data_IF_220731770784
#
_entry.id   IF_220731770784
#
_cell.length_a   1.000
_cell.length_b   1.000
_cell.length_c   1.000
_cell.angle_alpha   90.00
_cell.angle_beta   90.00
_cell.angle_gamma   90.00
#
_symmetry.space_group_name_H-M   'P 1'
#
loop_
_entity.id
_entity.type
_entity.pdbx_description
1 polymer ?
#
# COMPACT_ATOMS: atom_id res chain seq x y z
N UNK A 1 -30.91 12.81 -7.36
CA UNK A 1 -29.72 13.32 -6.86
C UNK A 1 -28.23 12.01 -6.79
N UNK A 2 -28.65 11.12 -6.53
CA UNK A 2 -27.54 10.19 -6.70
C UNK A 2 -26.77 9.53 -8.08
N UNK A 3 -27.34 9.62 -9.07
CA UNK A 3 -26.84 9.47 -10.37
C UNK A 3 -26.01 11.02 -11.12
N UNK A 4 -26.61 12.34 -10.40
CA UNK A 4 -25.59 13.11 -10.87
C UNK A 4 -24.31 13.18 -9.99
N UNK A 5 -24.22 12.88 -8.50
CA UNK A 5 -23.06 12.42 -7.57
C UNK A 5 -22.16 11.33 -8.41
N UNK A 6 -23.01 10.30 -9.12
CA UNK A 6 -21.99 9.52 -9.08
C UNK A 6 -21.18 9.76 -10.50
N UNK A 7 -22.06 10.53 -11.45
CA UNK A 7 -20.91 11.01 -12.61
C UNK A 7 -20.14 11.47 -12.06
N UNK A 8 -20.23 12.61 -11.72
CA UNK A 8 -19.18 13.78 -11.19
C UNK A 8 -18.55 12.86 -10.52
N UNK A 9 -18.36 11.84 -9.11
CA UNK A 9 -17.24 11.46 -8.54
C UNK A 9 -16.73 10.57 -9.67
N UNK A 10 -17.29 10.14 -10.83
CA UNK A 10 -16.43 9.12 -11.69
C UNK A 10 -15.65 10.18 -12.42
N UNK A 11 -16.32 11.25 -12.68
CA UNK A 11 -15.36 12.18 -13.63
C UNK A 11 -14.50 12.53 -12.84
N UNK A 12 -14.14 12.68 -11.31
CA UNK A 12 -13.19 12.84 -10.92
C UNK A 12 -12.28 11.40 -10.67
N UNK A 13 -12.74 10.98 -10.60
CA UNK A 13 -11.96 9.54 -10.41
C UNK A 13 -11.05 9.30 -11.56
N UNK A 14 -11.81 9.39 -12.70
CA UNK A 14 -11.24 9.37 -14.26
C UNK A 14 -10.15 10.59 -14.30
N UNK A 15 -10.08 11.56 -13.87
CA UNK A 15 -9.11 12.02 -13.77
C UNK A 15 -7.84 12.54 -12.77
N UNK A 16 -8.16 11.71 -11.69
CA UNK A 16 -7.27 11.64 -10.33
C UNK A 16 -6.52 10.54 -10.82
N UNK A 17 -7.02 9.16 -11.34
CA UNK A 17 -6.38 8.29 -11.94
C UNK A 17 -6.42 8.07 -13.07
N UNK A 18 -6.16 9.27 -14.09
CA UNK A 18 -5.95 9.28 -15.30
C UNK A 18 -4.23 8.88 -15.64
N UNK A 19 -3.78 9.53 -16.93
CA UNK A 19 -2.67 9.32 -17.17
C UNK A 19 -1.91 9.74 -16.52
N UNK A 20 -1.86 11.29 -16.31
CA UNK A 20 -0.89 12.24 -16.13
C UNK A 20 -0.55 11.87 -14.63
N UNK A 21 -1.63 11.56 -13.65
CA UNK A 21 -1.45 11.08 -12.75
C UNK A 21 -0.32 9.81 -12.21
N UNK A 22 -1.05 9.04 -12.82
CA UNK A 22 -0.19 7.71 -12.91
C UNK A 22 1.48 7.82 -13.06
N UNK A 23 1.40 8.76 -14.78
CA UNK A 23 2.74 8.93 -15.00
C UNK A 23 3.83 9.97 -14.34
N UNK A 24 3.15 10.48 -13.23
CA UNK A 24 3.61 11.30 -12.51
C UNK A 24 3.56 10.63 -11.17
N UNK A 25 3.26 9.56 -10.56
CA UNK A 25 3.52 8.39 -9.52
C UNK A 25 4.27 7.48 -9.98
N UNK A 26 3.96 6.77 -11.23
CA UNK A 26 4.90 5.76 -11.74
C UNK A 26 6.40 6.16 -12.37
N UNK A 27 6.32 7.10 -12.71
CA UNK A 27 7.29 7.79 -13.41
C UNK A 27 8.23 8.41 -11.79
N UNK A 28 7.58 9.08 -10.88
CA UNK A 28 8.23 9.12 -9.49
C UNK A 28 9.28 7.87 -8.94
N UNK A 29 8.71 6.85 -8.98
CA UNK A 29 8.60 5.13 -8.75
C UNK A 29 10.32 4.97 -9.92
N UNK A 30 10.29 5.17 -11.09
CA UNK A 30 11.18 5.20 -12.02
C UNK A 30 12.01 5.93 -11.65
N UNK A 31 12.19 7.07 -11.70
CA UNK A 31 13.25 7.94 -10.92
C UNK A 31 14.35 8.30 -9.93
N UNK A 32 13.36 7.80 -8.61
CA UNK A 32 14.19 7.83 -7.45
C UNK A 32 14.93 6.24 -7.19
N UNK A 33 14.23 5.22 -8.50
CA UNK A 33 14.96 4.24 -8.52
C UNK A 33 16.47 4.57 -9.01
N UNK A 34 16.62 4.90 -10.27
CA UNK A 34 17.87 5.63 -11.05
C UNK A 34 18.35 6.29 -10.22
N UNK A 35 17.92 7.45 -9.72
CA UNK A 35 18.35 8.45 -8.33
C UNK A 35 19.35 8.00 -7.37
N UNK A 36 18.91 6.95 -6.93
CA UNK A 36 19.15 6.33 -5.78
C UNK A 36 20.05 4.75 -6.02
N UNK A 37 20.09 5.11 -7.42
CA UNK A 37 21.40 3.84 -8.18
C UNK A 37 20.74 2.39 -7.60
N UNK A 38 19.12 1.95 -7.71
CA UNK A 38 18.92 1.16 -7.71
C UNK A 38 18.79 0.45 -6.53
N UNK A 39 17.94 1.19 -5.77
CA UNK A 39 18.19 0.69 -3.78
C UNK A 39 17.60 -0.38 -3.54
N UNK A 40 16.81 -0.66 -4.67
CA UNK A 40 15.96 -2.14 -4.26
C UNK A 40 17.12 -3.51 -4.41
N UNK A 41 18.16 -2.96 -4.48
CA UNK A 41 19.12 -4.28 -4.76
C UNK A 41 19.69 -4.39 -2.94
N UNK A 42 19.37 -3.41 -2.60
CA UNK A 42 19.72 -3.42 -0.68
C UNK A 42 18.35 -4.37 -0.10
N UNK A 43 17.31 -4.98 -0.93
CA UNK A 43 16.19 -5.06 -0.35
C UNK A 43 16.42 -6.60 0.77
N UNK A 44 17.44 -7.22 0.65
CA UNK A 44 17.66 -8.12 1.01
C UNK A 44 18.47 -8.06 2.54
N UNK A 45 19.20 -7.38 2.43
CA UNK A 45 19.94 -6.88 3.56
C UNK A 45 18.16 -6.10 4.67
N UNK A 46 17.67 -5.01 3.91
CA UNK A 46 16.82 -5.31 4.55
C UNK A 46 15.40 -5.84 5.30
N UNK A 47 15.24 -6.74 4.54
CA UNK A 47 14.35 -8.10 4.85
C UNK A 47 15.04 -8.62 6.54
N UNK A 48 16.70 -8.74 6.36
CA UNK A 48 16.89 -8.96 7.58
C UNK A 48 17.29 -8.18 8.31
N UNK A 49 16.80 -7.05 8.65
CA UNK A 49 17.02 -5.57 8.71
C UNK A 49 15.27 -5.78 9.74
N UNK A 50 14.61 -6.29 8.89
CA UNK A 50 13.13 -5.69 9.46
C UNK A 50 12.54 -6.88 10.26
N UNK A 51 13.49 -8.09 10.29
CA UNK A 51 13.04 -9.11 11.47
C UNK A 51 14.23 -9.14 12.49
N UNK A 52 14.44 -7.81 12.92
CA UNK A 52 15.33 -7.42 14.12
C UNK A 52 14.35 -6.69 14.87
N UNK A 53 14.48 -7.25 16.14
CA UNK A 53 13.23 -6.25 17.81
C UNK A 53 14.54 -5.34 18.35
N UNK A 54 15.33 -5.14 17.52
CA UNK A 54 16.39 -4.11 18.36
C UNK A 54 15.59 -2.68 17.78
N UNK A 55 16.08 -2.07 19.03
CA UNK A 55 15.90 -0.38 19.38
C UNK A 55 16.72 0.34 19.77
N UNK A 56 17.07 1.35 18.76
CA UNK A 56 17.90 2.15 18.86
C UNK A 56 17.78 3.65 18.64
N UNK A 57 18.10 4.40 20.11
CA UNK A 57 17.31 6.23 20.04
C UNK A 57 16.18 6.32 19.95
N UNK A 58 15.68 7.41 19.94
CA UNK A 58 14.57 8.15 19.54
C UNK A 58 13.37 7.55 18.88
N UNK A 59 11.84 7.50 19.75
CA UNK A 59 11.13 6.97 19.20
C UNK A 59 10.48 6.40 19.66
N UNK A 60 8.47 5.79 19.51
CA UNK A 60 8.09 5.57 20.26
C UNK A 60 7.59 3.78 20.47
N UNK A 61 7.99 3.23 18.88
CA UNK A 61 7.67 1.55 19.15
C UNK A 61 9.03 1.16 18.34
N UNK A 62 9.04 -0.21 18.29
CA UNK A 62 10.25 -0.86 17.43
C UNK A 62 10.33 -0.51 15.97
N UNK A 63 11.48 -1.19 15.39
CA UNK A 63 11.05 -1.16 14.00
C UNK A 63 10.33 -1.80 13.01
N UNK A 64 10.33 -3.04 13.62
CA UNK A 64 9.30 -4.24 13.64
C UNK A 64 7.90 -3.87 13.60
N UNK A 65 7.78 -2.98 15.17
CA UNK A 65 6.24 -2.45 15.20
C UNK A 65 5.83 -1.84 14.14
N UNK A 66 6.76 -0.61 13.63
CA UNK A 66 6.60 0.53 12.89
C UNK A 66 6.54 -0.23 11.39
N UNK A 67 7.14 -1.22 10.80
CA UNK A 67 6.97 -1.89 9.32
C UNK A 67 5.43 -2.82 9.93
N UNK A 68 4.98 -3.75 10.99
CA UNK A 68 4.39 -3.92 11.00
C UNK A 68 2.45 -3.32 11.23
N UNK A 69 2.38 -2.16 11.43
CA UNK A 69 1.80 -0.99 11.78
C UNK A 69 1.48 -0.59 10.49
N UNK A 70 2.52 -0.25 9.52
CA UNK A 70 2.12 0.23 8.39
C UNK A 70 2.05 -0.91 7.10
N UNK A 71 2.52 -1.80 6.82
CA UNK A 71 1.88 -3.54 6.45
C UNK A 71 0.15 -3.42 6.95
N UNK A 72 -0.04 -3.37 8.26
CA UNK A 72 -1.75 -3.57 9.07
C UNK A 72 -2.46 -2.44 7.68
N UNK A 73 -1.98 -1.45 7.40
CA UNK A 73 -2.73 -0.54 7.10
C UNK A 73 -2.63 -0.62 5.63
N UNK A 74 -1.50 -1.03 4.98
CA UNK A 74 -1.51 -1.75 3.33
C UNK A 74 -2.08 -2.53 3.14
N UNK A 75 -2.05 -4.14 3.76
CA UNK A 75 -2.69 -5.47 3.72
C UNK A 75 -3.86 -5.54 3.76
N UNK A 76 -4.99 -5.71 3.26
CA UNK A 76 -6.25 -5.49 3.40
C UNK A 76 -6.93 -5.94 2.06
N UNK A 77 -8.46 -5.48 2.04
CA UNK A 77 -9.71 -5.34 0.80
C UNK A 77 -8.64 -5.02 -0.67
N UNK A 78 -7.54 -4.29 -0.62
CA UNK A 78 -7.03 -3.87 -2.00
C UNK A 78 -6.02 -4.81 -2.42
N UNK A 79 -5.33 -5.60 -1.45
CA UNK A 79 -4.77 -7.14 -1.81
C UNK A 79 -5.48 -8.14 -2.19
N UNK A 80 -6.71 -8.32 -2.18
CA UNK A 80 -7.75 -9.12 -2.55
C UNK A 80 -8.85 -8.80 -3.53
N UNK A 81 -9.70 -7.83 -3.18
CA UNK A 81 -10.71 -7.10 -4.08
C UNK A 81 -9.94 -6.31 -5.19
N UNK A 82 -8.72 -5.39 -4.86
CA UNK A 82 -8.16 -4.68 -5.60
C UNK A 82 -7.46 -5.52 -6.80
N UNK A 83 -6.78 -6.73 -6.19
CA UNK A 83 -6.37 -7.59 -7.11
C UNK A 83 -6.90 -8.21 -8.20
N UNK A 84 -8.54 -8.38 -7.67
CA UNK A 84 -9.75 -9.16 -8.28
C UNK A 84 -9.81 -7.92 -9.37
N UNK A 85 -10.19 -6.99 -8.92
CA UNK A 85 -10.65 -5.90 -10.19
C UNK A 85 -9.85 -5.13 -11.05
N UNK A 86 -8.53 -5.66 -11.09
CA UNK A 86 -7.71 -4.42 -11.70
C UNK A 86 -7.50 -6.32 -12.90
N UNK A 87 -7.77 -7.40 -12.32
CA UNK A 87 -7.96 -8.54 -13.16
C UNK A 87 -9.25 -8.80 -14.39
N UNK A 88 -10.20 -8.37 -13.68
CA UNK A 88 -11.32 -8.29 -13.80
C UNK A 88 -11.70 -7.24 -14.99
N UNK A 89 -11.03 -5.89 -14.80
CA UNK A 89 -11.10 -4.80 -15.26
C UNK A 89 -10.16 -4.56 -16.64
N UNK A 90 -8.93 -4.73 -16.24
CA UNK A 90 -7.91 -4.35 -17.12
C UNK A 90 -7.25 -5.76 -17.60
N UNK A 91 -7.68 -7.23 -17.57
CA UNK A 91 -7.43 -8.05 -18.00
C UNK A 91 -5.82 -8.92 -17.08
N UNK A 92 -5.71 -10.22 -17.08
CA UNK A 92 -4.52 -10.48 -16.70
C UNK A 92 -3.23 -10.20 -16.89
N UNK A 93 -2.73 -8.77 -17.84
CA UNK A 93 -1.89 -7.71 -17.63
C UNK A 93 -1.75 -7.34 -17.20
N UNK A 94 -2.81 -6.48 -16.46
CA UNK A 94 -2.59 -5.81 -15.02
C UNK A 94 -1.55 -6.13 -13.91
N UNK A 95 -1.69 -7.73 -13.95
CA UNK A 95 -0.80 -8.04 -13.14
C UNK A 95 0.84 -7.78 -12.90
N UNK A 96 1.35 -8.09 -13.73
CA UNK A 96 2.56 -7.43 -14.33
C UNK A 96 2.54 -5.65 -14.04
N UNK A 97 1.73 -4.81 -14.48
CA UNK A 97 1.88 -3.52 -14.12
C UNK A 97 1.73 -3.47 -12.67
N UNK A 98 0.99 -4.01 -11.99
CA UNK A 98 0.48 -3.93 -10.54
C UNK A 98 1.98 -4.29 -9.94
N UNK A 99 2.79 -5.19 -10.24
CA UNK A 99 4.05 -6.29 -9.98
C UNK A 99 5.34 -5.48 -10.11
N UNK A 100 5.46 -4.09 -11.53
CA UNK A 100 6.27 -3.21 -11.70
C UNK A 100 6.18 -2.43 -10.62
N UNK A 101 4.86 -1.93 -10.60
CA UNK A 101 4.93 -0.87 -9.32
C UNK A 101 5.28 -0.92 -8.14
N UNK A 102 4.87 -2.12 -7.45
CA UNK A 102 5.69 -2.64 -6.16
C UNK A 102 6.61 -2.69 -6.37
N UNK A 103 7.97 -3.04 -7.10
CA UNK A 103 9.08 -3.34 -7.21
C UNK A 103 9.94 -1.80 -7.67
N UNK A 104 8.70 -1.26 -8.94
CA UNK A 104 10.01 0.09 -8.40
C UNK A 104 9.17 1.48 -6.78
N UNK A 105 8.04 0.99 -6.51
CA UNK A 105 7.66 1.57 -5.60
C UNK A 105 8.77 1.53 -4.11
N UNK A 106 9.58 0.66 -4.12
CA UNK A 106 10.46 0.21 -3.14
C UNK A 106 11.69 1.58 -2.76
N UNK A 107 11.66 2.13 -3.78
CA UNK A 107 12.57 2.92 -4.16
C UNK A 107 11.63 4.51 -3.51
N UNK A 108 10.83 4.77 -3.89
CA UNK A 108 9.70 5.54 -3.45
C UNK A 108 9.21 5.55 -1.61
N UNK A 109 8.75 4.57 -1.36
CA UNK A 109 8.50 3.79 0.25
C UNK A 109 9.44 4.49 1.02
N UNK A 110 11.38 3.69 0.84
CA UNK A 110 12.33 4.59 0.89
C UNK A 110 12.61 5.85 1.05
N UNK A 111 12.15 6.68 0.51
CA UNK A 111 12.54 7.99 0.09
C UNK A 111 11.86 8.64 1.23
N UNK A 112 10.53 8.68 1.23
CA UNK A 112 9.13 8.70 2.34
C UNK A 112 9.71 8.69 3.46
N UNK A 113 10.16 7.33 4.34
CA UNK A 113 10.15 7.29 4.85
C UNK A 113 11.54 7.69 5.85
N UNK A 114 12.40 7.97 4.66
CA UNK A 114 14.17 8.18 4.69
C UNK A 114 13.46 10.33 5.10
N UNK A 115 12.82 10.61 4.36
CA UNK A 115 12.41 12.14 4.70
C UNK A 115 11.25 12.31 5.76
N UNK A 116 10.54 11.15 6.07
CA UNK A 116 9.75 11.63 7.74
C UNK A 116 10.27 11.68 9.38
N UNK A 117 11.29 10.62 8.59
CA UNK A 117 12.47 10.39 10.19
C UNK A 117 13.53 11.64 9.91
N UNK A 118 13.83 11.70 8.96
CA UNK A 118 14.85 13.12 9.18
C UNK A 118 14.48 14.36 9.74
N UNK A 119 12.96 15.06 9.09
CA UNK A 119 12.31 15.77 9.38
C UNK A 119 11.28 15.42 10.90
N UNK A 120 11.39 14.22 11.35
CA UNK A 120 10.18 14.66 12.32
C UNK A 120 10.70 15.16 13.52
N UNK A 121 9.36 15.34 14.59
CA UNK A 121 9.15 16.44 15.69
C UNK A 121 9.18 15.50 16.86
N UNK A 122 9.41 15.90 18.07
CA UNK A 122 8.70 15.64 19.32
C UNK A 122 7.33 16.56 19.66
N UNK A 123 6.41 15.74 19.95
CA UNK A 123 4.58 16.72 19.62
C UNK A 123 4.76 16.85 21.29
N UNK A 124 3.46 17.64 21.85
CA UNK A 124 3.80 18.05 23.02
C UNK A 124 3.46 16.78 23.83
N UNK A 125 2.80 16.16 23.37
CA UNK A 125 2.44 14.77 24.29
C UNK A 125 3.97 13.79 24.23
N UNK A 126 4.86 14.08 24.11
CA UNK A 126 6.19 13.72 23.58
C UNK A 126 5.94 12.16 22.73
N UNK A 127 5.37 12.20 22.33
CA UNK A 127 5.50 11.49 20.65
C UNK A 127 6.30 11.76 19.77
N UNK A 128 6.22 11.00 19.02
CA UNK A 128 7.28 11.29 17.65
C UNK A 128 6.15 11.46 16.68
N UNK A 129 6.18 12.69 16.14
CA UNK A 129 5.15 13.35 15.39
C UNK A 129 6.32 13.36 13.69
N UNK A 130 5.50 12.34 12.38
CA UNK A 130 6.44 13.04 10.73
C UNK A 130 5.68 12.52 10.28
N UNK A 131 6.25 13.21 8.98
CA UNK A 131 5.35 12.80 7.93
C UNK A 131 5.83 13.42 6.51
N UNK A 132 4.85 13.90 4.98
CA UNK A 132 5.13 14.42 4.27
C UNK A 132 4.89 15.82 4.77
N UNK A 133 3.94 16.30 5.55
CA UNK A 133 3.34 17.27 5.97
C UNK A 133 4.36 17.91 6.62
N UNK A 134 5.49 17.24 7.79
CA UNK A 134 6.63 18.15 8.09
C UNK A 134 7.69 17.73 7.31
N UNK A 135 8.21 17.22 6.56
CA UNK A 135 8.98 16.69 5.21
C UNK A 135 8.72 18.26 4.26
N UNK A 136 7.67 18.47 3.96
CA UNK A 136 7.81 20.12 2.98
C UNK A 136 7.52 21.07 4.00
N UNK A 137 6.82 21.08 5.23
CA UNK A 137 7.08 21.98 6.36
C UNK A 137 8.81 22.33 6.21
N UNK A 138 9.43 21.67 6.70
CA UNK A 138 11.04 21.80 7.79
C UNK A 138 11.78 21.72 5.82
N UNK A 139 11.27 20.62 5.51
CA UNK A 139 12.70 20.54 4.39
C UNK A 139 12.63 21.30 3.20
N UNK A 140 11.14 21.98 2.67
CA UNK A 140 11.18 22.62 1.68
C UNK A 140 10.87 23.98 2.07
N UNK A 141 10.47 24.15 3.21
CA UNK A 141 10.06 25.53 3.44
C UNK A 141 8.63 25.74 2.89
N UNK A 142 7.51 24.85 2.77
CA UNK A 142 6.57 24.86 2.15
C UNK A 142 5.03 24.63 3.52
N UNK A 143 4.90 25.30 4.37
CA UNK A 143 4.21 25.24 5.31
C UNK A 143 2.75 25.12 4.61
N UNK A 144 1.91 25.43 3.75
CA UNK A 144 1.13 25.32 2.87
C UNK A 144 0.85 23.89 2.00
N UNK A 145 1.60 23.64 1.48
CA UNK A 145 1.80 22.14 1.28
C UNK A 145 1.76 21.08 2.39
N UNK A 146 2.27 21.44 3.29
CA UNK A 146 1.72 20.51 4.56
C UNK A 146 0.87 20.52 5.35
N UNK A 147 -0.06 22.05 5.43
CA UNK A 147 -1.43 21.57 5.44
C UNK A 147 -2.08 21.21 4.63
N UNK A 148 -1.88 21.64 3.46
CA UNK A 148 -2.99 20.69 2.62
C UNK A 148 -2.76 19.27 2.80
N UNK A 149 -1.90 18.84 2.41
CA UNK A 149 -1.71 17.34 2.71
C UNK A 149 -2.25 16.25 3.65
N UNK A 150 -1.37 17.54 5.04
CA UNK A 150 -2.44 17.29 6.25
C UNK A 150 -4.12 16.40 6.35
N UNK A 151 -4.78 18.04 5.73
CA UNK A 151 -6.11 17.80 5.12
C UNK A 151 -6.47 17.16 4.77
N UNK A 152 -6.17 16.77 3.14
CA UNK A 152 -6.27 15.81 2.52
C UNK A 152 -6.28 13.94 3.10
N UNK A 153 -5.27 14.51 3.33
CA UNK A 153 -4.72 12.90 4.19
C UNK A 153 -5.63 12.62 5.54
N UNK A 154 -6.46 13.54 6.69
CA UNK A 154 -7.39 13.34 7.39
C UNK A 154 -8.70 12.84 6.66
N UNK A 155 -9.13 13.68 5.79
CA UNK A 155 -10.36 13.16 4.81
C UNK A 155 -10.11 11.97 4.22
N UNK A 156 -8.99 11.90 3.44
CA UNK A 156 -8.19 10.27 2.71
C UNK A 156 -8.45 8.83 3.34
N UNK A 157 -8.29 9.31 5.39
CA UNK A 157 -8.12 8.56 5.64
C UNK A 157 -9.72 7.37 6.18
N UNK A 158 -10.29 7.91 6.00
CA UNK A 158 -11.66 7.87 6.23
C UNK A 158 -11.97 6.81 5.03
N UNK A 159 -11.89 7.16 3.92
CA UNK A 159 -12.26 6.34 2.64
C UNK A 159 -11.52 5.44 2.83
N UNK A 160 -10.10 5.43 2.45
CA UNK A 160 -9.03 4.41 2.14
C UNK A 160 -9.52 3.25 3.89
N UNK A 161 -9.09 3.56 4.49
CA UNK A 161 -8.25 3.30 6.25
C UNK A 161 -9.82 2.63 6.63
N UNK A 162 -10.68 3.28 6.55
CA UNK A 162 -12.17 2.64 7.23
C UNK A 162 -13.57 2.29 6.15
N UNK A 163 -13.90 3.11 5.71
CA UNK A 163 -14.95 2.91 4.65
C UNK A 163 -14.79 1.73 4.08
N UNK A 164 -13.98 1.55 3.11
CA UNK A 164 -14.06 0.49 1.85
C UNK A 164 -13.76 -0.72 2.62
N UNK A 165 -12.63 -0.75 3.85
CA UNK A 165 -12.34 -1.91 4.55
C UNK A 165 -13.42 -2.87 5.28
N UNK A 166 -14.10 -1.67 6.40
CA UNK A 166 -15.58 -2.02 6.77
C UNK A 166 -16.95 -2.69 6.01
N UNK A 167 -16.65 -2.05 4.75
CA UNK A 167 -17.43 -2.32 4.04
C UNK A 167 -17.77 -3.51 3.75
N UNK A 168 -16.29 -3.99 2.62
CA UNK A 168 -15.74 -5.43 2.29
C UNK A 168 -15.88 -6.58 3.66
N UNK A 169 -15.66 -6.19 4.68
CA UNK A 169 -15.87 -7.31 6.02
C UNK A 169 -17.21 -7.42 6.09
N UNK A 170 -18.38 -6.47 6.35
CA UNK A 170 -19.43 -6.52 6.33
C UNK A 170 -20.67 -7.45 5.07
N UNK A 171 -19.66 -7.19 3.93
CA UNK A 171 -20.41 -7.10 2.53
C UNK A 171 -20.05 -9.11 2.87
N UNK A 172 -18.90 -9.61 2.91
CA UNK A 172 -18.33 -11.04 3.13
C UNK A 172 -19.65 -11.53 4.40
N UNK A 173 -19.16 -11.05 5.42
CA UNK A 173 -20.11 -11.41 6.54
C UNK A 173 -21.32 -11.88 6.15
N UNK A 174 -22.01 -11.11 5.63
CA UNK A 174 -23.60 -11.11 4.93
C UNK A 174 -23.37 -12.43 3.90
N UNK A 175 -22.59 -12.15 3.07
CA UNK A 175 -22.75 -13.25 1.90
C UNK A 175 -22.46 -14.96 2.08
N UNK A 176 -21.24 -14.65 3.02
CA UNK A 176 -20.36 -16.08 3.40
C UNK A 176 -21.60 -17.20 4.74
N UNK A 177 -22.13 -15.59 5.86
CA UNK A 177 -22.82 -16.25 7.04
C UNK A 177 -24.27 -16.01 7.75
N UNK A 178 -24.47 -14.93 6.47
CA UNK A 178 -25.88 -14.08 6.78
C UNK A 178 -25.80 -13.43 7.69
N UNK A 179 -25.32 -12.44 7.99
CA UNK A 179 -25.06 -11.54 9.25
C UNK A 179 -25.32 -9.98 8.85
N UNK A 180 -26.14 -9.71 9.37
CA UNK A 180 -26.69 -8.57 8.94
C UNK A 180 -25.27 -7.32 9.42
N UNK A 181 -25.49 -5.95 7.90
CA UNK A 181 -24.02 -6.00 7.94
C UNK A 181 -23.16 -4.65 9.27
N UNK A 182 -24.72 -3.97 9.93
CA UNK A 182 -25.25 -3.24 11.05
C UNK A 182 -24.34 -4.09 12.04
N UNK A 183 -24.17 -5.36 12.40
CA UNK A 183 -23.65 -6.20 13.32
C UNK A 183 -22.36 -6.48 13.13
N UNK A 184 -22.10 -6.61 12.44
CA UNK A 184 -20.40 -6.63 11.82
C UNK A 184 -19.73 -5.32 12.31
N UNK A 185 -20.65 -4.18 11.61
CA UNK A 185 -20.35 -2.41 12.02
C UNK A 185 -19.84 -2.68 13.54
N UNK A 186 -20.41 -2.72 14.47
CA UNK A 186 -20.74 -3.31 15.87
C UNK A 186 -19.35 -3.32 16.27
N UNK A 187 -19.30 -5.07 16.14
CA UNK A 187 -18.21 -5.55 16.51
C UNK A 187 -17.05 -5.20 15.80
N UNK A 188 -16.69 -4.62 14.62
CA UNK A 188 -15.46 -4.37 14.16
C UNK A 188 -15.06 -2.90 14.72
N UNK A 189 -16.21 -2.54 15.03
CA UNK A 189 -16.48 -0.99 15.77
C UNK A 189 -15.26 -0.97 17.38
N UNK A 190 -15.92 -1.75 17.85
CA UNK A 190 -15.67 -2.29 19.25
C UNK A 190 -14.14 -2.91 19.22
N UNK A 191 -13.63 -3.75 18.60
CA UNK A 191 -12.44 -4.45 18.34
C UNK A 191 -11.74 -3.36 17.81
N UNK A 192 -11.72 -2.19 17.30
CA UNK A 192 -11.23 -1.13 16.78
C UNK A 192 -10.55 -0.25 18.12
N UNK A 193 -11.81 -0.13 18.60
CA UNK A 193 -11.80 1.04 20.17
C UNK A 193 -10.92 0.48 20.68
N UNK A 194 -11.00 -1.10 20.74
CA UNK A 194 -9.80 -1.76 21.90
C UNK A 194 -8.56 -1.45 21.61
N UNK A 195 -7.79 -1.13 20.23
CA UNK A 195 -7.00 -1.13 19.86
C UNK A 195 -6.53 0.46 19.92
N UNK A 196 -6.93 1.04 18.85
CA UNK A 196 -7.01 2.67 18.60
C UNK A 196 -6.68 3.34 20.03
N UNK A 197 -7.77 3.36 21.39
CA UNK A 197 -7.41 3.79 22.50
C UNK A 197 -6.68 3.90 23.39
N UNK A 198 -5.85 2.95 23.41
CA UNK A 198 -4.35 3.08 23.73
C UNK A 198 -3.15 3.43 23.00
N UNK A 199 -3.46 4.39 21.91
CA UNK A 199 -2.36 5.13 20.81
C UNK A 199 -1.53 4.38 20.34
N UNK A 200 -0.62 4.72 19.82
CA UNK A 200 0.39 4.31 18.53
C UNK A 200 1.20 2.94 19.19
N UNK A 201 1.66 3.29 20.54
CA UNK A 201 1.89 1.49 21.29
C UNK A 201 1.22 0.65 21.00
N UNK A 202 -0.10 0.60 21.68
CA UNK A 202 -1.38 -0.22 21.65
C UNK A 202 -1.28 -0.78 20.07
N UNK A 203 -1.46 -0.03 19.53
CA UNK A 203 -1.67 -0.15 18.09
C UNK A 203 -0.52 -1.21 17.08
N UNK A 204 0.75 -0.62 17.49
CA UNK A 204 2.20 -1.76 16.98
C UNK A 204 2.36 -3.02 18.41
N UNK A 205 1.84 -3.12 18.76
CA UNK A 205 1.31 -4.30 19.90
C UNK A 205 1.04 -5.62 19.42
N UNK A 206 -0.47 -4.91 18.85
CA UNK A 206 -1.49 -5.69 18.43
C UNK A 206 -0.85 -6.42 16.41
N UNK A 207 -0.36 -5.36 16.07
CA UNK A 207 0.12 -5.32 14.58
C UNK A 207 1.04 -6.52 14.57
N UNK A 208 2.23 -6.22 15.48
CA UNK A 208 3.54 -6.83 15.78
C UNK A 208 2.97 -8.73 15.73
N UNK A 209 1.72 -9.23 16.51
CA UNK A 209 0.97 -9.99 16.13
C UNK A 209 0.10 -10.50 14.82
N UNK A 210 -1.10 -9.76 15.18
CA UNK A 210 -2.14 -10.32 14.36
C UNK A 210 -1.53 -9.93 12.74
N UNK A 211 -0.60 -9.03 12.26
CA UNK A 211 0.05 -8.61 10.69
C UNK A 211 0.81 -10.35 10.26
N UNK A 212 1.80 -10.68 11.13
CA UNK A 212 2.49 -11.80 10.69
C UNK A 212 1.48 -13.21 10.76
N UNK A 213 0.44 -13.22 11.44
CA UNK A 213 -0.31 -14.05 11.21
C UNK A 213 -1.13 -14.49 10.16
N UNK A 214 -1.88 -13.01 9.64
CA UNK A 214 -2.50 -12.94 9.20
C UNK A 214 -1.80 -13.22 7.40
N UNK A 215 -0.16 -12.57 7.17
CA UNK A 215 0.16 -12.77 5.94
C UNK A 215 0.47 -14.20 5.52
N UNK A 216 1.01 -15.02 7.15
CA UNK A 216 1.58 -16.51 6.49
C UNK A 216 0.36 -17.20 6.44
N UNK A 217 -1.05 -17.01 7.34
CA UNK A 217 -2.22 -17.68 6.45
C UNK A 217 -2.17 -17.61 5.62
N UNK A 218 -3.01 -16.01 5.22
CA UNK A 218 -2.32 -16.17 3.75
C UNK A 218 -1.70 -16.83 2.70
N UNK A 219 -0.55 -16.28 2.57
CA UNK A 219 0.62 -17.14 1.84
C UNK A 219 0.61 -18.51 1.94
N UNK A 220 0.10 -19.40 2.85
CA UNK A 220 0.21 -20.47 3.28
C UNK A 220 -1.13 -21.02 2.28
N UNK A 221 -2.08 -21.06 2.51
CA UNK A 221 -3.57 -20.48 1.83
C UNK A 221 -3.31 -20.63 0.04
N UNK A 222 -2.82 -19.53 -0.46
CA UNK A 222 -2.56 -19.67 -1.78
C UNK A 222 -1.65 -20.51 -2.14
N UNK A 223 -0.45 -20.94 -1.20
CA UNK A 223 0.42 -21.90 -1.78
C UNK A 223 0.37 -23.25 -1.81
N UNK A 224 -0.81 -23.49 -1.25
CA UNK A 224 -1.95 -24.54 -0.88
C UNK A 224 -2.55 -24.75 -2.02
N UNK A 225 -3.15 -24.29 -2.50
CA UNK A 225 -4.05 -23.96 -3.99
C UNK A 225 -2.96 -23.69 -5.25
N UNK A 226 -1.99 -23.33 -5.03
CA UNK A 226 -0.88 -23.18 -6.29
C UNK A 226 -0.60 -24.62 -6.78
N UNK A 227 -0.18 -25.14 -5.19
CA UNK A 227 0.10 -26.72 -5.26
C UNK A 227 -0.50 -28.01 -6.23
N UNK A 228 -2.12 -27.67 -5.77
CA UNK A 228 -3.01 -28.45 -6.10
C UNK A 228 -3.28 -28.35 -7.81
N UNK A 229 -2.42 -26.96 -8.49
CA UNK A 229 -2.75 -26.34 -9.36
C UNK A 229 -1.67 -26.08 -10.07
N UNK A 230 -0.28 -26.60 -9.76
CA UNK A 230 1.15 -26.21 -9.97
C UNK A 230 1.41 -26.35 -11.91
N UNK A 231 0.47 -27.11 -12.67
CA UNK A 231 0.71 -27.63 -13.98
C UNK A 231 -0.19 -26.22 -14.85
N UNK A 232 -0.84 -25.37 -14.15
CA UNK A 232 -1.38 -24.29 -14.73
C UNK A 232 -0.41 -23.04 -14.62
N UNK A 233 0.87 -22.95 -13.49
CA UNK A 233 1.52 -21.67 -13.26
C UNK A 233 2.41 -21.48 -14.56
N UNK A 234 3.05 -22.25 -15.41
CA UNK A 234 3.94 -21.53 -16.54
C UNK A 234 2.84 -20.97 -17.35
N UNK A 235 1.63 -21.49 -17.44
CA UNK A 235 0.54 -21.30 -18.57
C UNK A 235 -0.24 -19.39 -18.03
N UNK A 236 -0.26 -19.49 -16.53
CA UNK A 236 -0.78 -18.19 -16.10
C UNK A 236 0.46 -17.00 -16.06
N UNK A 237 1.77 -17.35 -15.77
CA UNK A 237 2.72 -16.73 -16.41
C UNK A 237 2.62 -16.07 -17.42
N UNK A 238 3.05 -16.68 -18.70
CA UNK A 238 2.95 -16.82 -19.43
C UNK A 238 1.46 -15.82 -20.36
N UNK A 239 0.13 -16.08 -19.72
CA UNK A 239 -0.73 -14.83 -19.56
C UNK A 239 -0.55 -13.48 -19.47
N UNK A 240 -0.01 -13.57 -18.33
CA UNK A 240 0.26 -12.32 -17.73
C UNK A 240 1.08 -11.28 -18.50
N UNK A 241 2.15 -11.82 -19.02
CA UNK A 241 3.27 -11.43 -20.06
C UNK A 241 2.85 -11.29 -21.10
N UNK A 242 2.11 -11.92 -22.10
CA UNK A 242 1.67 -11.57 -23.12
C UNK A 242 0.11 -10.88 -23.12
N UNK A 243 -0.63 -11.33 -22.12
CA UNK A 243 -1.98 -9.56 -21.86
C UNK A 243 -1.07 -8.43 -21.46
N UNK A 244 -0.28 -8.39 -20.95
CA UNK A 244 0.91 -7.37 -20.09
C UNK A 244 0.66 -6.23 -22.06
N UNK A 245 1.70 -6.82 -22.68
CA UNK A 245 1.92 -5.94 -23.82
C UNK A 245 1.19 -6.13 -24.91
N UNK A 246 0.42 -7.59 -25.44
CA UNK A 246 -0.78 -7.21 -26.29
C UNK A 246 -2.07 -6.39 -25.86
N UNK A 247 -1.54 -5.12 -26.71
CA UNK A 247 -3.32 -5.16 -26.77
C UNK A 247 -4.01 -6.29 -28.28
N UNK A 248 -4.97 -6.97 -27.86
CA UNK A 248 -5.88 -7.62 -28.58
C UNK A 248 -5.34 -7.33 -30.14
N UNK A 249 -4.68 -8.44 -31.00
CA UNK A 249 -3.39 -8.08 -31.73
C UNK A 249 -4.96 -8.51 -33.28
N UNK A 250 -5.81 -7.40 -33.02
CA UNK A 250 -6.63 -6.94 -34.43
C UNK A 250 -6.23 -5.80 -35.17
N UNK A 251 -5.54 -5.53 -35.85
CA UNK A 251 -5.04 -4.29 -36.67
C UNK A 251 -4.86 -2.70 -36.38
N UNK A 252 -3.93 -2.68 -35.52
CA UNK A 252 -2.78 -1.18 -36.32
C UNK A 252 -3.07 -0.31 -35.64
N UNK A 253 -4.17 0.14 -35.18
CA UNK A 253 -4.44 1.40 -33.83
C UNK A 253 -5.15 0.94 -32.97
N UNK A 254 -5.40 -0.41 -32.39
CA UNK A 254 -6.28 -0.51 -31.51
C UNK A 254 -5.47 -1.56 -30.39
N UNK A 255 -4.30 -1.75 -30.71
CA UNK A 255 -3.49 -2.46 -29.98
C UNK A 255 -2.62 -2.19 -28.89
N UNK A 256 -2.94 -0.64 -28.46
CA UNK A 256 -2.92 0.33 -27.44
C UNK A 256 -4.09 0.08 -26.37
N UNK A 257 -5.41 0.06 -26.72
CA UNK A 257 -5.93 0.29 -25.81
C UNK A 257 -6.17 -1.05 -24.94
N UNK A 258 -5.87 -2.43 -25.20
CA UNK A 258 -5.63 -2.95 -24.20
C UNK A 258 -4.44 -3.44 -23.12
N UNK A 259 -3.49 -2.48 -23.89
CA UNK A 259 -2.29 -2.86 -23.04
C UNK A 259 -2.17 -1.60 -22.21
N UNK A 260 -3.11 -0.02 -22.55
CA UNK A 260 -3.20 1.00 -21.42
C UNK A 260 -3.99 0.99 -20.27
N UNK A 261 -5.32 -0.37 -20.65
CA UNK A 261 -6.21 -0.60 -19.39
C UNK A 261 -5.54 -1.48 -18.59
N UNK A 262 -4.59 -2.31 -19.17
CA UNK A 262 -3.78 -3.29 -18.50
C UNK A 262 -3.13 -2.67 -17.28
N UNK A 263 -2.17 -1.48 -17.79
CA UNK A 263 -1.09 -0.50 -17.43
C UNK A 263 -2.39 0.47 -16.51
N UNK A 264 -3.76 0.76 -16.80
CA UNK A 264 -4.35 2.10 -15.73
C UNK A 264 -4.21 1.61 -14.92
N UNK A 265 -4.95 -0.13 -15.23
CA UNK A 265 -5.68 -0.67 -13.63
C UNK A 265 -4.84 -1.13 -12.61
N UNK A 266 -3.77 -2.23 -13.38
CA UNK A 266 -2.36 -2.50 -12.42
C UNK A 266 -1.96 -1.54 -11.88
N UNK A 267 -1.69 -0.32 -12.47
CA UNK A 267 -0.45 0.76 -11.89
C UNK A 267 -1.37 1.37 -10.83
N UNK A 268 -2.48 1.62 -11.02
CA UNK A 268 -3.80 2.53 -9.92
C UNK A 268 -3.82 1.33 -8.97
N UNK A 269 -4.29 0.11 -9.31
CA UNK A 269 -4.13 -1.04 -7.98
C UNK A 269 -2.90 -1.25 -7.38
N UNK A 270 -1.90 -1.07 -7.70
CA UNK A 270 -0.52 -1.57 -7.33
C UNK A 270 0.12 -0.18 -6.27
N UNK A 271 -0.48 0.85 -6.94
CA UNK A 271 -0.33 2.79 -6.02
C UNK A 271 -1.31 2.36 -4.70
N UNK A 272 -2.16 1.96 -5.09
CA UNK A 272 -3.08 1.87 -3.83
C UNK A 272 -2.94 0.99 -3.10
N UNK A 273 -2.86 -0.82 -3.36
CA UNK A 273 -2.49 -1.77 -2.39
C UNK A 273 -0.98 -1.26 -1.62
N UNK A 274 0.00 -0.69 -1.96
CA UNK A 274 1.22 -0.99 -1.05
C UNK A 274 1.44 1.05 -0.62
N UNK A 275 0.10 1.51 -0.94
CA UNK A 275 0.52 3.04 -0.93
C UNK A 275 1.68 3.74 -0.98
N UNK A 276 2.82 3.46 -2.02
CA UNK A 276 4.04 3.93 -2.33
C UNK A 276 3.12 5.13 -3.32
N UNK A 277 3.73 6.32 -2.33
CA UNK A 277 3.75 7.84 -3.48
C UNK A 277 2.47 8.27 -2.60
N UNK A 278 1.70 7.54 -1.67
CA UNK A 278 0.05 8.48 -1.17
C UNK A 278 1.25 8.97 0.09
N UNK A 279 1.95 9.05 0.50
CA UNK A 279 2.87 9.26 1.61
C UNK A 279 2.09 9.06 3.09
N UNK A 280 1.05 7.91 3.26
CA UNK A 280 0.78 8.00 4.72
C UNK A 280 1.75 6.97 5.71
N UNK A 281 2.06 5.77 4.87
CA UNK A 281 3.36 5.12 5.49
C UNK A 281 4.53 5.26 6.26
N UNK A 282 4.72 6.35 5.74
CA UNK A 282 5.54 7.38 6.18
C UNK A 282 5.61 8.00 8.02
N UNK A 283 4.07 8.45 7.57
CA UNK A 283 3.63 8.79 9.14
C UNK A 283 4.34 8.06 10.08
N UNK A 284 4.14 6.41 10.13
CA UNK A 284 4.14 5.27 11.20
C UNK A 284 5.23 5.19 11.08
N UNK A 285 6.43 5.16 9.95
CA UNK A 285 7.91 5.31 9.73
C UNK A 285 8.64 6.12 10.85
N UNK A 286 7.69 7.41 11.16
CA UNK A 286 8.28 8.75 12.28
C UNK A 286 8.51 8.01 13.26
N UNK A 287 7.90 7.33 13.47
CA UNK A 287 7.20 6.99 15.43
C UNK A 287 8.35 5.57 15.46
N UNK A 288 9.00 5.22 14.48
CA UNK A 288 9.92 3.76 15.01
C UNK A 288 11.24 4.38 15.61
N UNK A 289 11.78 3.49 16.87
CA UNK A 289 12.95 4.10 17.76
C UNK A 289 14.35 3.60 16.35
N UNK A 290 14.99 4.99 15.97
CA UNK A 290 16.18 4.99 15.18
C UNK A 290 17.04 5.85 15.37
N UNK A 291 18.37 5.51 15.27
CA UNK A 291 19.26 6.61 15.10
C UNK A 291 19.46 7.39 14.21
N UNK A 292 19.53 6.11 13.30
CA UNK A 292 19.76 6.27 11.33
C UNK A 292 18.47 5.96 10.43
N UNK A 293 18.39 7.38 10.21
CA UNK A 293 17.30 7.33 8.99
C UNK A 293 16.99 6.62 7.65
N UNK A 294 18.58 6.11 7.53
CA UNK A 294 18.79 5.13 6.42
C UNK A 294 18.15 3.57 7.32
N UNK A 295 18.72 3.30 7.57
CA UNK A 295 18.45 2.19 8.62
C UNK A 295 16.84 1.53 8.49
N UNK A 296 16.23 2.72 9.16
CA UNK A 296 14.22 2.37 9.28
C UNK A 296 14.00 2.72 7.57
N UNK A 297 14.15 3.35 7.15
CA UNK A 297 13.79 3.81 6.16
C UNK A 297 13.50 2.08 4.90
N UNK A 298 15.29 1.98 4.76
CA UNK A 298 15.45 0.19 4.48
C UNK A 298 13.99 -0.83 5.22
N UNK A 299 13.53 -0.58 6.13
CA UNK A 299 12.98 -1.72 6.88
C UNK A 299 11.29 -1.00 6.54
N UNK A 300 11.85 0.00 6.27
CA UNK A 300 9.59 0.58 5.97
C UNK A 300 9.80 0.06 3.84
N UNK A 301 10.79 -0.21 3.71
CA UNK A 301 10.61 0.07 2.16
C UNK A 301 10.73 -1.33 2.10
N UNK A 302 10.85 -2.19 2.77
CA UNK A 302 9.69 -3.99 2.76
C UNK A 302 8.33 -3.69 2.46
N UNK A 303 7.96 -3.17 3.30
CA UNK A 303 6.19 -3.10 2.94
C UNK A 303 5.68 -3.47 1.77
N UNK A 304 6.50 -2.61 1.12
CA UNK A 304 6.22 -2.63 -0.94
C UNK A 304 6.41 -4.03 -0.90
N UNK A 305 7.44 -4.71 -0.88
CA UNK A 305 7.48 -5.68 -1.10
C UNK A 305 6.59 -6.91 -0.75
N UNK A 306 6.77 -7.31 0.55
CA UNK A 306 5.69 -8.36 1.27
C UNK A 306 4.16 -7.69 0.55
N UNK A 307 3.54 -6.62 0.39
CA UNK A 307 2.54 -6.63 0.08
C UNK A 307 2.14 -6.49 -1.43
N UNK A 308 2.91 -5.74 -2.08
CA UNK A 308 2.95 -5.93 -4.16
C UNK A 308 3.64 -7.26 -4.38
N UNK A 309 5.04 -7.48 -3.82
CA UNK A 309 5.85 -8.42 -4.65
C UNK A 309 5.40 -9.51 -4.30
N UNK A 310 4.94 -10.19 -2.98
CA UNK A 310 4.58 -11.55 -2.57
C UNK A 310 2.84 -11.57 -2.40
N UNK A 311 2.07 -11.08 -1.88
CA UNK A 311 0.87 -10.83 -0.95
C UNK A 311 0.12 -10.91 -2.69
N UNK A 312 -0.09 -9.67 -3.55
CA UNK A 312 -0.61 -9.52 -4.20
C UNK A 312 -0.11 -10.28 -5.60
N UNK A 313 0.95 -10.71 -5.21
CA UNK A 313 1.32 -11.95 -6.93
C UNK A 313 0.83 -13.02 -6.24
N UNK A 314 0.11 -13.69 -5.37
CA UNK A 314 -0.09 -14.70 -5.12
C UNK A 314 -1.35 -14.97 -4.89
N UNK A 315 -2.09 -13.64 -4.74
CA UNK A 315 -3.48 -13.46 -4.71
C UNK A 315 -3.67 -13.60 -6.53
#
# INVERSE_FOLDING_TARGET
MSYKMEKFLDGVNSVVWGPAMLALLFGTHLYLTFRLRFIQRHLWKALKLSFRRETEGAGDISHFGALMTALAATIGTGNIVGVATAVSLGGPGAVLWMWLTGVFGIATKYSEALLAIKYRVTAEDGTMAGGPMYALERGMNARWLGLIFAAMTAIAAFGIGNMVQANSIAGLMKESFNIPPWVSGIVVTALTALVILGGIKSIARTCEKLVPFMAVSYVLGCLVLMLFKFETIPGTLALIFQSAFSGQAALGGFAGAGMKEAMRYGVARGLFSNESGMGSAPIVAAAARTKNPVRQALVSSTGTFWDTVVICALT
#
